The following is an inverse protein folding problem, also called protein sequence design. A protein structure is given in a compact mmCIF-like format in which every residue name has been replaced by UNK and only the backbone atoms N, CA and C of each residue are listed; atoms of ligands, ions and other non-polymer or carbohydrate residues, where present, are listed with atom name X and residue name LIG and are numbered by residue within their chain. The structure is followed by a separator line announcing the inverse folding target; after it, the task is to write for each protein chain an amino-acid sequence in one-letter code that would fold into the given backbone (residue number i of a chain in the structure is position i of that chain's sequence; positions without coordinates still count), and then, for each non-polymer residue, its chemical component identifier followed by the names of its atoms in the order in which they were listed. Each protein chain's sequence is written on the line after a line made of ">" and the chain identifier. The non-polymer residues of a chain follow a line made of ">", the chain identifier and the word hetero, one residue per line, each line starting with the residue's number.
data_IF_545767917766
#
_entry.id   IF_545767917766
#
_cell.length_a   1.000
_cell.length_b   1.000
_cell.length_c   1.000
_cell.angle_alpha   90.00
_cell.angle_beta   90.00
_cell.angle_gamma   90.00
#
_symmetry.space_group_name_H-M   'P 1'
#
loop_
_entity.id
_entity.type
_entity.pdbx_description
1 polymer ?
#
# COMPACT_ATOMS: atom_id res chain seq x y z
N UNK A 1 -9.57 2.89 10.77
CA UNK A 1 -10.68 3.11 9.86
C UNK A 1 -10.45 3.98 8.36
N UNK A 2 -10.60 2.91 7.50
CA UNK A 2 -9.96 3.32 6.18
C UNK A 2 -10.89 4.85 5.71
N UNK A 3 -10.65 6.02 5.43
CA UNK A 3 -11.35 6.91 4.29
C UNK A 3 -11.58 6.36 3.66
N UNK A 4 -13.17 7.21 3.14
CA UNK A 4 -13.84 7.12 1.92
C UNK A 4 -13.27 7.75 1.12
N UNK A 5 -12.70 7.37 -0.27
CA UNK A 5 -12.55 8.08 -1.30
C UNK A 5 -13.40 8.59 -1.78
N UNK A 6 -13.38 10.08 -2.48
CA UNK A 6 -14.21 10.68 -3.36
C UNK A 6 -14.95 10.80 -4.61
N UNK A 7 -13.83 9.95 -5.08
CA UNK A 7 -14.23 9.82 -6.53
C UNK A 7 -14.41 8.56 -7.05
N UNK A 8 -15.24 7.89 -8.24
CA UNK A 8 -15.89 6.93 -8.50
C UNK A 8 -14.16 6.01 -8.79
N UNK A 9 -13.47 6.21 -9.35
CA UNK A 9 -12.01 5.60 -9.78
C UNK A 9 -11.34 5.52 -8.58
N UNK A 10 -11.20 5.67 -7.60
CA UNK A 10 -11.00 5.38 -6.27
C UNK A 10 -11.52 4.54 -5.73
N UNK A 11 -12.75 4.86 -5.45
CA UNK A 11 -13.49 3.72 -4.53
C UNK A 11 -13.78 2.32 -5.73
N UNK A 12 -14.00 2.07 -6.72
CA UNK A 12 -13.79 1.06 -7.34
C UNK A 12 -12.37 0.54 -7.21
N UNK A 13 -11.28 1.13 -7.57
CA UNK A 13 -10.13 0.08 -7.34
C UNK A 13 -10.02 -0.73 -5.82
N UNK A 14 -10.29 0.10 -4.62
CA UNK A 14 -10.30 0.13 -3.76
C UNK A 14 -11.04 -1.29 -3.61
N UNK A 15 -12.74 -0.65 -4.18
CA UNK A 15 -13.23 -2.14 -3.83
C UNK A 15 -12.69 -4.12 -4.59
N UNK A 16 -11.92 -3.44 -5.50
CA UNK A 16 -11.55 -4.61 -6.42
C UNK A 16 -10.22 -5.36 -5.55
N UNK A 17 -9.90 -4.38 -5.24
CA UNK A 17 -8.22 -4.74 -4.35
C UNK A 17 -8.89 -5.50 -2.70
N UNK A 18 -10.14 -5.15 -2.08
CA UNK A 18 -11.13 -5.79 -0.85
C UNK A 18 -11.57 -7.00 -1.98
N UNK A 19 -12.02 -7.04 -2.93
CA UNK A 19 -12.58 -8.43 -3.70
C UNK A 19 -11.40 -9.20 -3.87
N UNK A 20 -10.24 -9.19 -4.80
CA UNK A 20 -9.17 -9.68 -4.89
C UNK A 20 -8.64 -9.97 -3.24
N UNK A 21 -8.19 -9.48 -2.04
CA UNK A 21 -7.65 -9.93 -0.77
C UNK A 21 -8.79 -11.10 -0.53
N UNK A 22 -9.74 -10.78 -0.20
CA UNK A 22 -11.08 -11.62 -0.15
C UNK A 22 -11.49 -12.93 -0.73
N UNK A 23 -10.94 -13.00 -1.87
CA UNK A 23 -10.55 -14.04 -2.95
C UNK A 23 -9.25 -14.66 -2.41
N UNK A 24 -7.99 -14.77 -2.43
CA UNK A 24 -7.21 -15.02 -1.76
C UNK A 24 -7.18 -15.24 0.01
N UNK A 25 -8.30 -14.95 1.01
CA UNK A 25 -8.26 -15.50 2.18
C UNK A 25 -9.42 -16.48 1.93
N UNK A 26 -10.48 -16.79 0.68
CA UNK A 26 -11.03 -17.72 0.79
C UNK A 26 -9.82 -19.11 -0.05
N UNK A 27 -9.15 -18.65 -0.84
CA UNK A 27 -8.34 -19.51 -1.50
C UNK A 27 -7.22 -20.40 -0.62
N UNK A 28 -6.74 -19.47 0.63
CA UNK A 28 -5.88 -19.50 1.45
C UNK A 28 -6.57 -20.34 2.75
N UNK A 29 -7.99 -20.53 2.83
CA UNK A 29 -8.54 -21.21 3.87
C UNK A 29 -8.55 -20.99 5.32
N UNK A 30 -8.33 -19.08 5.43
CA UNK A 30 -7.93 -18.72 6.04
C UNK A 30 -8.44 -17.04 6.25
N UNK A 31 -9.05 -16.61 7.61
CA UNK A 31 -9.86 -15.30 7.68
C UNK A 31 -8.20 -14.37 7.92
N UNK A 32 -8.34 -13.66 6.59
CA UNK A 32 -7.51 -12.34 6.29
C UNK A 32 -7.83 -11.21 6.61
N UNK A 33 -7.44 -9.95 7.23
CA UNK A 33 -7.47 -8.94 7.29
C UNK A 33 -6.62 -7.59 6.86
N UNK A 34 -6.61 -7.07 6.16
CA UNK A 34 -5.32 -6.10 5.97
C UNK A 34 -5.06 -5.51 7.13
N UNK A 35 -3.57 -5.38 7.37
CA UNK A 35 -3.02 -4.88 9.04
C UNK A 35 -3.25 -2.99 8.79
N UNK A 36 -3.42 -2.30 9.88
CA UNK A 36 -3.39 -1.10 10.02
C UNK A 36 -2.41 -0.59 9.34
N UNK A 37 -1.42 -0.72 8.71
CA UNK A 37 -0.04 -0.31 7.96
C UNK A 37 -0.93 -0.82 6.71
N UNK A 38 -1.38 -1.42 5.69
CA UNK A 38 -2.05 -2.29 5.01
C UNK A 38 -3.37 -0.85 4.62
N UNK A 39 -4.15 -0.70 5.69
CA UNK A 39 -4.87 0.08 5.16
C UNK A 39 -4.81 1.28 4.96
N UNK A 40 -3.93 1.93 5.99
CA UNK A 40 -3.16 3.32 5.48
C UNK A 40 -2.47 3.17 4.57
N UNK A 41 -2.30 2.59 4.01
CA UNK A 41 -1.69 2.68 2.32
C UNK A 41 -2.61 2.32 1.12
N UNK A 42 -3.69 2.00 1.58
CA UNK A 42 -4.58 2.00 0.83
C UNK A 42 -5.63 3.59 0.56
N UNK A 43 -5.61 4.09 1.97
CA UNK A 43 -6.07 4.84 2.40
C UNK A 43 -5.45 6.11 1.48
N UNK A 44 -4.03 6.25 1.71
CA UNK A 44 -2.74 7.10 0.68
C UNK A 44 -3.73 6.86 -0.80
N UNK A 45 -3.16 5.88 -1.18
CA UNK A 45 -3.46 5.38 -3.10
C UNK A 45 -5.03 6.17 -3.00
N UNK A 46 -5.83 5.60 -2.21
CA UNK A 46 -7.49 6.26 -2.70
C UNK A 46 -7.40 8.14 -2.93
N UNK A 47 -6.15 8.77 -1.82
CA UNK A 47 -6.24 10.04 -1.86
C UNK A 47 -5.13 10.28 -3.02
N UNK A 48 -4.51 9.47 -3.55
CA UNK A 48 -3.65 9.96 -4.40
C UNK A 48 -4.35 9.69 -5.96
N UNK A 49 -5.32 9.27 -5.72
CA UNK A 49 -6.37 9.08 -6.93
C UNK A 49 -7.35 10.08 -6.92
N UNK A 50 -7.36 10.37 -5.78
CA UNK A 50 -9.07 11.53 -5.84
C UNK A 50 -8.13 12.82 -6.24
N UNK A 51 -7.00 12.88 -5.85
CA UNK A 51 -5.77 14.45 -6.39
C UNK A 51 -5.87 14.01 -8.18
N UNK A 52 -5.42 12.94 -8.75
CA UNK A 52 -5.09 12.89 -9.55
C UNK A 52 -6.60 13.28 -10.76
N UNK A 53 -7.70 12.61 -9.84
CA UNK A 53 -8.98 12.95 -10.93
C UNK A 53 -8.95 14.61 -10.64
N UNK A 54 -8.89 15.24 -9.52
CA UNK A 54 -9.49 17.07 -9.44
C UNK A 54 -8.20 17.25 -10.35
N UNK A 55 -7.08 16.58 -10.28
CA UNK A 55 -5.94 17.82 -11.14
C UNK A 55 -6.19 17.41 -12.51
N UNK A 56 -6.38 15.93 -13.28
CA UNK A 56 -7.02 15.85 -14.24
C UNK A 56 -8.40 16.83 -15.51
N UNK A 57 -8.97 16.92 -14.00
CA UNK A 57 -10.55 18.15 -14.43
C UNK A 57 -9.47 18.99 -14.59
N UNK A 58 -8.91 19.93 -13.89
CA UNK A 58 -8.00 21.08 -14.01
C UNK A 58 -7.46 21.11 -15.07
N UNK A 59 -6.34 20.22 -15.55
CA UNK A 59 -5.51 20.07 -16.58
C UNK A 59 -6.39 20.29 -18.16
N UNK A 60 -7.70 19.44 -18.21
CA UNK A 60 -8.43 19.75 -19.41
C UNK A 60 -8.53 21.19 -19.80
N UNK A 61 -8.65 22.00 -18.69
CA UNK A 61 -9.42 23.52 -19.02
C UNK A 61 -8.19 24.54 -19.49
N UNK A 62 -6.99 23.65 -18.47
CA UNK A 62 -5.89 24.50 -18.61
C UNK A 62 -5.37 24.79 -19.86
N UNK A 63 -4.11 26.25 -19.68
CA UNK A 63 -3.67 26.27 -21.24
C UNK A 63 -2.39 27.13 -20.81
N UNK A 64 -1.12 27.18 -21.34
CA UNK A 64 -0.07 27.95 -21.27
C UNK A 64 0.69 27.36 -20.10
N UNK A 65 1.81 27.74 -19.07
CA UNK A 65 2.30 27.26 -18.17
C UNK A 65 1.57 26.66 -17.06
N UNK A 66 0.53 26.98 -16.80
CA UNK A 66 -0.68 26.34 -16.07
C UNK A 66 -0.59 24.97 -16.59
N UNK A 67 -1.21 24.65 -17.75
CA UNK A 67 -1.21 23.09 -18.03
C UNK A 67 0.03 22.09 -18.22
N UNK A 68 1.00 22.99 -18.35
CA UNK A 68 2.49 22.04 -18.22
C UNK A 68 2.58 21.90 -16.96
N UNK A 69 2.19 22.61 -15.85
CA UNK A 69 2.82 22.27 -14.38
C UNK A 69 1.49 21.08 -14.04
N UNK A 70 -0.05 21.13 -14.44
CA UNK A 70 -0.22 20.25 -14.04
C UNK A 70 -0.11 18.93 -14.48
N UNK A 71 0.51 19.01 -15.79
CA UNK A 71 0.57 17.58 -16.46
C UNK A 71 1.75 16.82 -15.59
N UNK A 72 2.38 18.00 -15.19
CA UNK A 72 4.10 17.60 -14.15
C UNK A 72 2.91 17.12 -12.68
N UNK A 73 2.01 17.50 -12.37
CA UNK A 73 1.69 16.83 -10.72
C UNK A 73 0.98 15.80 -11.15
N UNK A 74 0.40 15.77 -12.01
CA UNK A 74 -0.56 14.38 -12.68
C UNK A 74 0.84 13.57 -12.26
N UNK A 75 1.51 13.49 -13.00
CA UNK A 75 2.96 12.35 -13.39
C UNK A 75 2.98 12.05 -11.73
N UNK A 76 3.60 13.24 -11.04
CA UNK A 76 4.57 12.90 -9.77
C UNK A 76 3.04 12.41 -8.68
N UNK A 77 1.70 12.42 -9.03
CA UNK A 77 0.71 11.76 -8.34
C UNK A 77 0.79 9.86 -9.05
N UNK A 78 1.26 10.00 -9.99
CA UNK A 78 0.77 8.88 -10.73
C UNK A 78 2.07 7.92 -10.63
N UNK A 79 3.06 8.38 -10.15
CA UNK A 79 4.57 8.07 -9.54
C UNK A 79 4.35 7.50 -8.02
N UNK A 80 3.79 8.29 -7.32
CA UNK A 80 3.26 8.14 -5.98
C UNK A 80 2.48 6.91 -5.49
N UNK A 81 1.42 6.90 -6.39
CA UNK A 81 0.39 6.02 -6.53
C UNK A 81 1.66 4.50 -6.74
N UNK A 82 1.81 4.40 -8.28
CA UNK A 82 2.86 3.36 -7.98
C UNK A 82 3.49 2.86 -7.12
N UNK A 83 4.13 3.83 -6.01
CA UNK A 83 5.03 2.97 -5.03
C UNK A 83 4.46 2.99 -4.19
N UNK A 84 3.04 3.13 -3.97
CA UNK A 84 2.09 2.88 -2.75
C UNK A 84 1.73 0.86 -3.20
N UNK A 85 1.42 1.19 -4.29
CA UNK A 85 1.11 0.17 -4.81
C UNK A 85 1.98 -1.14 -4.56
N UNK A 86 3.28 -1.10 -4.59
CA UNK A 86 4.31 -2.11 -4.61
C UNK A 86 4.32 -2.14 -2.95
N UNK A 87 3.73 -1.66 -2.37
CA UNK A 87 4.04 -2.19 -0.93
C UNK A 87 2.56 -3.10 -0.18
N UNK A 88 1.32 -3.13 -1.23
CA UNK A 88 0.48 -4.05 -0.62
C UNK A 88 0.66 -5.15 -1.71
N UNK A 89 0.36 -6.27 -1.45
CA UNK A 89 -0.17 -7.55 -1.93
C UNK A 89 -1.58 -7.92 -1.54
N UNK A 90 -2.54 -9.07 -2.27
CA UNK A 90 -4.03 -9.16 -2.25
C UNK A 90 -3.22 -10.77 -2.17
N UNK A 91 -2.20 -11.06 -2.36
CA UNK A 91 -1.83 -12.61 -2.32
C UNK A 91 -1.29 -12.84 -0.77
N UNK A 92 -1.59 -14.30 -0.37
CA UNK A 92 -0.59 -15.04 0.60
C UNK A 92 0.36 -15.34 0.23
N UNK A 93 1.47 -14.61 1.30
CA UNK A 93 2.75 -14.92 1.16
C UNK A 93 3.38 -16.43 0.92
N UNK A 94 3.75 -17.07 0.33
CA UNK A 94 4.27 -18.45 0.21
C UNK A 94 4.69 -18.60 1.97
N UNK A 95 4.65 -19.58 2.58
CA UNK A 95 5.44 -20.17 3.76
C UNK A 95 6.86 -20.45 3.80
N UNK A 96 7.42 -19.43 4.33
CA UNK A 96 8.87 -19.18 4.43
C UNK A 96 9.35 -20.64 4.58
N UNK A 97 11.18 -20.95 3.77
CA UNK A 97 11.62 -22.40 3.78
C UNK A 97 12.16 -22.60 5.38
N UNK A 98 12.53 -24.15 5.64
CA UNK A 98 12.99 -24.17 6.56
C UNK A 98 13.97 -23.30 6.92
N UNK A 99 14.95 -23.32 5.99
CA UNK A 99 16.07 -22.45 6.09
C UNK A 99 15.94 -21.32 6.76
N UNK A 100 14.69 -20.83 5.98
CA UNK A 100 14.56 -19.00 5.98
C UNK A 100 14.49 -18.77 7.61
N UNK A 101 13.42 -19.63 8.29
CA UNK A 101 12.86 -20.01 9.42
C UNK A 101 14.23 -19.83 10.71
N UNK A 102 14.65 -20.86 10.18
CA UNK A 102 15.88 -21.10 11.10
C UNK A 102 16.72 -19.51 11.48
N UNK A 103 16.82 -18.73 10.25
CA UNK A 103 17.58 -18.56 10.20
C UNK A 103 17.25 -16.90 10.48
N UNK A 104 16.26 -16.58 10.72
CA UNK A 104 15.24 -15.49 11.39
C UNK A 104 15.29 -15.41 12.86
N UNK A 105 15.06 -16.92 13.52
CA UNK A 105 15.25 -17.45 14.86
C UNK A 105 16.69 -17.13 14.89
N UNK A 106 17.60 -17.64 14.30
CA UNK A 106 19.00 -17.65 14.61
C UNK A 106 19.03 -16.02 15.03
N UNK A 107 18.71 -14.80 13.57
CA UNK A 107 19.03 -13.80 13.97
C UNK A 107 18.20 -12.60 15.22
N UNK A 108 17.09 -12.76 15.55
CA UNK A 108 15.82 -12.85 16.97
C UNK A 108 16.83 -13.35 17.70
N UNK A 109 17.74 -14.26 17.96
CA UNK A 109 18.42 -14.67 19.01
C UNK A 109 19.78 -13.71 19.58
N UNK A 110 20.36 -13.21 18.46
CA UNK A 110 21.40 -12.33 18.52
C UNK A 110 20.97 -11.12 19.22
N UNK A 111 20.01 -10.76 18.14
CA UNK A 111 19.64 -9.45 18.61
C UNK A 111 18.77 -9.18 20.09
N UNK A 112 18.27 -10.47 20.34
CA UNK A 112 17.50 -10.30 22.17
C UNK A 112 18.64 -10.38 22.84
N UNK A 113 19.49 -11.48 22.76
CA UNK A 113 20.76 -11.54 23.58
C UNK A 113 21.55 -10.30 23.35
N UNK A 114 21.90 -9.52 22.52
CA UNK A 114 22.60 -7.63 22.54
C UNK A 114 21.89 -6.83 23.09
N UNK A 115 20.09 -6.73 22.86
CA UNK A 115 19.43 -6.07 23.80
C UNK A 115 19.27 -6.31 25.78
N UNK A 116 19.50 -8.18 25.79
CA UNK A 116 19.84 -7.93 27.38
C UNK A 116 20.97 -7.83 27.92
N UNK A 117 21.99 -7.73 27.16
CA UNK A 117 23.37 -7.47 27.42
C UNK A 117 23.51 -5.32 27.65
N UNK A 118 22.79 -4.79 27.05
CA UNK A 118 22.93 -3.75 26.89
C UNK A 118 21.61 -3.01 28.30
N UNK A 119 20.34 -4.03 28.59
CA UNK A 119 19.66 -3.62 29.68
C UNK A 119 20.68 -3.84 30.80
N UNK A 120 22.01 -4.82 30.92
CA UNK A 120 21.61 -4.99 32.22
C UNK A 120 23.14 -3.94 32.63
N UNK A 121 23.41 -3.20 32.10
CA UNK A 121 24.86 -1.90 31.80
C UNK A 121 23.69 -0.91 32.30
#
# INVERSE_FOLDING_TARGET
>A
MRRIPKSTEAQRLLASLDAEFADSSNRAGRDLVWSAAEEQVLSMIGEAIDRKVELSAEYADAQGAAKVRLATEIRLTEQAVTRLFRSISTEVAAPLSATSLKAQRAAHSRWNRERMKQARR
#
